data_IF_011947209356
#
_entry.id   IF_011947209356
#
_cell.length_a   1.000
_cell.length_b   1.000
_cell.length_c   1.000
_cell.angle_alpha   90.00
_cell.angle_beta   90.00
_cell.angle_gamma   90.00
#
_symmetry.space_group_name_H-M   'P 1'
#
loop_
_entity.id
_entity.type
_entity.pdbx_description
1 polymer ?
#
# COMPACT_ATOMS: atom_id res chain seq x y z
N UNK A 1 -69.48 -85.08 -26.68
CA UNK A 1 -70.96 -85.32 -27.75
C UNK A 1 -70.58 -84.12 -28.48
N UNK A 2 -70.99 -84.22 -30.04
CA UNK A 2 -70.95 -83.20 -30.63
C UNK A 2 -70.14 -81.93 -30.70
N UNK A 3 -69.48 -81.50 -31.44
CA UNK A 3 -69.25 -80.72 -32.59
C UNK A 3 -68.82 -79.47 -31.99
N UNK A 4 -68.17 -78.38 -32.95
CA UNK A 4 -66.87 -78.33 -34.18
C UNK A 4 -66.88 -77.20 -34.50
N UNK A 5 -65.78 -76.77 -35.21
CA UNK A 5 -65.40 -75.25 -36.54
C UNK A 5 -65.58 -74.14 -35.45
N UNK A 6 -64.24 -73.60 -35.66
CA UNK A 6 -64.15 -72.55 -36.62
C UNK A 6 -64.00 -71.08 -36.50
N UNK A 7 -63.12 -69.97 -36.96
CA UNK A 7 -62.49 -69.76 -37.70
C UNK A 7 -60.96 -68.49 -37.21
N UNK A 8 -60.27 -68.67 -38.09
CA UNK A 8 -59.20 -68.06 -38.24
C UNK A 8 -59.18 -66.71 -37.72
N UNK A 9 -58.02 -65.44 -37.64
CA UNK A 9 -57.20 -65.46 -38.14
C UNK A 9 -55.98 -64.63 -37.39
N UNK A 10 -54.52 -65.06 -37.75
CA UNK A 10 -53.05 -63.94 -37.36
C UNK A 10 -53.00 -63.79 -36.36
N UNK A 11 -51.51 -64.12 -35.48
CA UNK A 11 -50.43 -63.41 -36.39
C UNK A 11 -50.08 -61.99 -36.39
N UNK A 12 -48.53 -61.72 -35.64
CA UNK A 12 -47.79 -62.11 -34.79
C UNK A 12 -47.32 -61.09 -33.84
N UNK A 13 -45.97 -61.02 -33.57
CA UNK A 13 -45.29 -62.18 -33.03
C UNK A 13 -45.20 -62.26 -31.36
N UNK A 14 -44.49 -62.62 -30.17
CA UNK A 14 -42.90 -62.91 -30.51
C UNK A 14 -42.34 -61.32 -30.16
N UNK A 15 -41.62 -61.25 -29.24
CA UNK A 15 -40.49 -61.34 -28.07
C UNK A 15 -40.17 -60.44 -27.31
N UNK A 16 -40.74 -61.10 -25.63
CA UNK A 16 -40.63 -61.99 -24.52
C UNK A 16 -38.64 -60.76 -23.51
N UNK A 17 -39.06 -60.68 -22.49
CA UNK A 17 -38.18 -60.29 -21.62
C UNK A 17 -37.62 -59.08 -21.70
N UNK A 18 -36.75 -58.75 -20.19
CA UNK A 18 -36.13 -59.03 -18.94
C UNK A 18 -36.95 -58.02 -17.94
N UNK A 19 -36.05 -58.74 -17.07
CA UNK A 19 -36.32 -58.40 -15.16
C UNK A 19 -35.74 -56.79 -15.07
N UNK A 20 -36.60 -56.26 -14.37
CA UNK A 20 -35.84 -54.90 -13.25
C UNK A 20 -35.90 -55.21 -12.14
N UNK A 21 -34.21 -54.89 -11.26
CA UNK A 21 -34.06 -55.14 -9.98
C UNK A 21 -34.61 -53.51 -9.95
N UNK A 22 -35.50 -53.43 -7.88
CA UNK A 22 -35.08 -51.75 -8.13
C UNK A 22 -34.12 -51.42 -7.13
N UNK A 23 -32.99 -51.14 -8.17
CA UNK A 23 -31.60 -50.33 -7.39
C UNK A 23 -32.04 -49.33 -7.08
N UNK A 24 -32.41 -48.66 -5.85
CA UNK A 24 -32.39 -47.70 -5.25
C UNK A 24 -31.36 -46.53 -5.11
N UNK A 25 -30.87 -45.76 -6.10
CA UNK A 25 -29.58 -45.34 -6.30
C UNK A 25 -30.41 -44.09 -5.30
N UNK A 26 -28.81 -43.89 -4.79
CA UNK A 26 -28.80 -42.48 -3.36
C UNK A 26 -28.48 -41.87 -4.58
N UNK A 27 -29.26 -40.82 -4.49
CA UNK A 27 -28.19 -39.48 -5.48
C UNK A 27 -27.51 -39.06 -4.39
N UNK A 28 -26.40 -39.27 -4.45
CA UNK A 28 -25.26 -38.40 -3.80
C UNK A 28 -25.43 -36.81 -4.18
N UNK A 29 -26.31 -36.44 -3.81
CA UNK A 29 -26.70 -34.46 -4.26
C UNK A 29 -25.48 -34.47 -4.22
N UNK A 30 -24.19 -33.69 -4.51
CA UNK A 30 -23.09 -32.79 -4.06
C UNK A 30 -23.61 -32.08 -3.38
N UNK A 31 -23.00 -31.54 -2.07
CA UNK A 31 -23.24 -30.40 -1.42
C UNK A 31 -22.33 -29.39 -2.14
N UNK A 32 -23.39 -27.96 -2.62
CA UNK A 32 -22.65 -27.29 -3.22
C UNK A 32 -21.84 -26.85 -2.04
N UNK A 33 -20.64 -26.64 -2.26
CA UNK A 33 -19.86 -25.73 -1.43
C UNK A 33 -20.00 -24.56 -1.73
N UNK A 34 -20.68 -24.16 -0.73
CA UNK A 34 -20.57 -22.54 -0.50
C UNK A 34 -19.43 -22.21 -1.08
N UNK A 35 -19.18 -21.01 -2.35
CA UNK A 35 -18.03 -20.53 -2.43
C UNK A 35 -17.89 -19.68 -1.37
N UNK A 36 -16.97 -19.74 -0.51
CA UNK A 36 -16.50 -18.81 0.79
C UNK A 36 -16.39 -17.72 0.10
N UNK A 37 -16.71 -16.39 0.03
CA UNK A 37 -15.88 -15.68 -0.56
C UNK A 37 -14.90 -15.41 -0.17
N UNK A 38 -13.53 -15.91 -1.45
CA UNK A 38 -12.29 -15.57 -0.58
C UNK A 38 -11.95 -13.64 0.29
N UNK A 39 -11.73 -13.73 1.28
CA UNK A 39 -11.21 -12.87 2.01
C UNK A 39 -9.83 -11.91 1.33
N UNK A 40 -9.74 -11.42 0.35
CA UNK A 40 -8.44 -10.95 -0.16
C UNK A 40 -8.23 -10.15 0.74
N UNK A 41 -6.62 -9.16 0.89
CA UNK A 41 -5.95 -8.49 1.73
C UNK A 41 -5.01 -7.23 0.74
N UNK A 42 -5.79 -6.73 0.03
CA UNK A 42 -4.90 -6.24 -1.37
C UNK A 42 -4.41 -4.79 -0.97
N UNK A 43 -4.35 -4.53 0.18
CA UNK A 43 -3.00 -3.15 0.41
C UNK A 43 -2.79 -3.28 2.27
N UNK A 44 -2.16 -2.68 2.60
CA UNK A 44 -1.10 -3.05 3.79
C UNK A 44 -2.47 -2.52 4.76
N UNK A 45 -3.23 -1.65 4.59
CA UNK A 45 -4.33 -2.02 5.76
C UNK A 45 -5.58 -2.95 5.66
N UNK A 46 -5.46 -3.66 4.36
CA UNK A 46 -6.50 -4.50 4.07
C UNK A 46 -7.63 -4.14 3.11
N UNK A 47 -7.95 -2.62 3.31
CA UNK A 47 -8.57 -1.89 1.86
C UNK A 47 -7.99 -0.54 1.97
N UNK A 48 -8.25 0.01 0.91
CA UNK A 48 -7.89 1.66 0.66
C UNK A 48 -8.07 2.74 2.14
N UNK A 49 -9.27 2.70 2.73
CA UNK A 49 -9.52 2.97 3.83
C UNK A 49 -8.57 2.68 5.25
N UNK A 50 -8.09 1.82 5.05
CA UNK A 50 -7.10 1.53 6.26
C UNK A 50 -7.62 1.24 7.76
N UNK A 51 -8.56 0.25 7.29
CA UNK A 51 -10.04 0.08 8.29
C UNK A 51 -9.57 -1.05 9.34
N UNK A 52 -8.52 -2.24 8.53
CA UNK A 52 -7.84 -3.00 8.97
C UNK A 52 -8.77 -4.55 9.59
N UNK A 53 -10.33 -3.87 9.39
CA UNK A 53 -11.22 -4.98 8.97
C UNK A 53 -11.08 -6.13 8.35
N UNK A 54 -11.87 -7.32 8.60
CA UNK A 54 -12.08 -8.54 7.64
C UNK A 54 -13.79 -9.10 8.06
N UNK A 55 -14.02 -9.37 6.85
CA UNK A 55 -15.73 -9.67 6.93
C UNK A 55 -15.40 -11.16 7.05
N UNK A 56 -14.67 -12.15 7.43
CA UNK A 56 -14.05 -13.48 7.66
C UNK A 56 -15.07 -13.95 8.83
N UNK A 57 -15.74 -14.80 9.28
CA UNK A 57 -16.00 -15.57 10.52
C UNK A 57 -16.06 -16.76 10.80
N UNK A 58 -15.38 -17.55 9.93
CA UNK A 58 -14.71 -19.20 10.99
C UNK A 58 -13.78 -18.95 11.75
N UNK A 59 -13.45 -17.99 12.37
CA UNK A 59 -13.04 -17.82 13.78
C UNK A 59 -13.01 -16.78 14.58
N UNK A 60 -13.82 -16.92 15.74
CA UNK A 60 -14.57 -16.16 16.16
C UNK A 60 -14.26 -16.71 18.09
N UNK A 61 -15.55 -15.95 19.00
CA UNK A 61 -14.84 -15.49 20.37
C UNK A 61 -15.78 -17.39 20.82
N UNK A 62 -16.38 -18.09 19.91
CA UNK A 62 -16.72 -19.01 20.36
C UNK A 62 -15.87 -20.62 19.88
N UNK A 63 -14.77 -20.48 19.17
CA UNK A 63 -13.64 -21.15 19.09
C UNK A 63 -12.22 -20.81 19.16
N UNK A 64 -12.33 -19.29 19.41
CA UNK A 64 -10.61 -18.71 19.64
C UNK A 64 -9.89 -19.50 20.11
N UNK A 65 -10.23 -20.38 21.35
CA UNK A 65 -9.24 -20.77 22.35
C UNK A 65 -8.63 -22.28 21.18
N UNK A 66 -9.35 -22.15 20.39
CA UNK A 66 -9.20 -24.24 19.28
C UNK A 66 -7.73 -23.71 18.51
N UNK A 67 -7.41 -22.30 18.19
CA UNK A 67 -6.69 -22.12 17.41
C UNK A 67 -4.98 -22.43 17.49
N UNK A 68 -4.84 -23.31 16.36
CA UNK A 68 -3.06 -24.11 16.38
C UNK A 68 -2.48 -23.11 15.06
N UNK A 69 -1.03 -23.06 15.40
CA UNK A 69 0.08 -22.75 14.41
C UNK A 69 -0.35 -23.92 13.04
N UNK A 70 -0.77 -23.30 11.83
CA UNK A 70 -0.57 -24.31 10.65
C UNK A 70 0.72 -24.49 10.17
N UNK A 71 1.44 -23.31 10.45
CA UNK A 71 2.87 -22.76 9.59
C UNK A 71 3.50 -22.02 10.29
N UNK A 72 4.83 -21.93 9.98
CA UNK A 72 5.68 -20.71 10.28
C UNK A 72 6.31 -20.42 9.19
N UNK A 73 6.68 -19.40 8.37
CA UNK A 73 7.63 -18.98 7.60
C UNK A 73 9.02 -18.16 8.06
N UNK A 74 10.14 -18.46 7.95
CA UNK A 74 11.03 -18.07 8.15
C UNK A 74 12.23 -17.01 7.11
N UNK A 75 12.30 -15.78 7.50
CA UNK A 75 12.75 -14.89 7.16
C UNK A 75 14.49 -14.37 7.44
N UNK A 76 15.08 -15.23 7.84
CA UNK A 76 16.47 -15.69 8.41
C UNK A 76 17.22 -15.70 7.22
N UNK A 77 16.64 -16.51 6.40
CA UNK A 77 17.91 -16.80 5.10
C UNK A 77 17.67 -15.28 4.04
N UNK A 78 16.75 -13.93 4.37
CA UNK A 78 16.79 -12.88 3.69
C UNK A 78 17.29 -11.89 4.62
N UNK A 79 17.95 -12.13 5.93
CA UNK A 79 18.98 -11.23 6.72
C UNK A 79 17.46 -10.47 7.53
N UNK A 80 16.61 -11.01 7.74
CA UNK A 80 15.26 -10.29 8.02
C UNK A 80 15.51 -10.41 9.78
N UNK A 81 15.85 -8.62 10.39
CA UNK A 81 15.60 -8.24 11.60
C UNK A 81 14.54 -7.78 12.27
N UNK A 82 13.88 -7.11 11.62
CA UNK A 82 12.32 -6.44 11.66
C UNK A 82 11.14 -7.30 11.58
N UNK A 83 10.15 -7.87 12.15
CA UNK A 83 8.78 -8.49 11.94
C UNK A 83 7.67 -7.16 11.37
N UNK A 84 8.10 -6.35 11.23
CA UNK A 84 7.30 -5.10 10.64
C UNK A 84 6.84 -5.21 9.29
N UNK A 85 6.45 -6.32 8.54
CA UNK A 85 6.02 -6.22 7.20
C UNK A 85 4.64 -7.16 7.53
N UNK A 86 3.50 -6.59 7.39
CA UNK A 86 2.22 -7.29 6.83
C UNK A 86 2.07 -7.83 5.17
N UNK A 87 1.54 -9.00 5.69
CA UNK A 87 1.59 -9.81 4.42
C UNK A 87 0.04 -9.65 3.78
N UNK A 88 0.25 -9.08 2.54
CA UNK A 88 -0.51 -9.37 1.43
C UNK A 88 -1.30 -10.31 0.64
N UNK A 89 -2.53 -10.54 0.64
CA UNK A 89 -2.97 -12.03 0.59
C UNK A 89 -3.91 -11.31 -0.85
N UNK A 90 -3.84 -11.83 -2.07
CA UNK A 90 -4.04 -11.72 -3.19
C UNK A 90 -4.19 -12.98 -4.51
N UNK A 91 -5.29 -12.99 -4.53
CA UNK A 91 -5.87 -14.13 -5.89
C UNK A 91 -5.17 -15.40 -5.01
N UNK A 92 -5.20 -15.92 -4.02
CA UNK A 92 -4.91 -17.01 -3.37
C UNK A 92 -3.33 -17.43 -3.21
N UNK A 93 -2.64 -16.16 -3.34
CA UNK A 93 -0.91 -15.89 -2.56
C UNK A 93 -0.83 -15.11 -1.79
N UNK A 94 0.32 -15.47 -1.37
CA UNK A 94 0.54 -14.55 -0.11
C UNK A 94 2.07 -13.78 -0.31
N UNK A 95 2.05 -12.14 0.21
CA UNK A 95 3.00 -11.40 -0.43
C UNK A 95 3.54 -10.60 0.53
N UNK A 96 4.54 -10.35 0.97
CA UNK A 96 5.57 -9.67 1.92
C UNK A 96 6.62 -9.48 1.93
N UNK A 97 7.48 -8.47 2.34
CA UNK A 97 9.04 -7.83 2.33
C UNK A 97 10.20 -8.44 3.23
N UNK A 98 10.69 -8.82 3.36
CA UNK A 98 11.95 -9.52 4.11
C UNK A 98 13.34 -8.66 3.86
N UNK A 99 14.16 -8.74 4.98
CA UNK A 99 15.77 -8.08 5.07
C UNK A 99 15.81 -6.75 5.15
N UNK A 100 17.00 -6.43 5.18
CA UNK A 100 17.61 -4.68 5.16
C UNK A 100 17.39 -4.68 3.27
N UNK A 101 17.66 -5.54 2.58
CA UNK A 101 17.77 -5.80 1.45
C UNK A 101 16.51 -5.55 0.40
N UNK A 102 15.32 -5.64 1.40
CA UNK A 102 13.73 -5.16 1.15
C UNK A 102 13.49 -6.49 0.03
N UNK A 103 13.59 -7.57 -0.22
CA UNK A 103 13.83 -8.72 -0.64
C UNK A 103 11.51 -8.95 -0.81
N UNK A 104 11.08 -8.92 -2.13
CA UNK A 104 9.81 -9.31 -2.14
C UNK A 104 9.93 -10.90 -2.47
N UNK A 105 9.05 -11.38 -1.51
CA UNK A 105 8.89 -12.98 -1.01
C UNK A 105 6.87 -13.03 -1.61
N UNK A 106 6.81 -14.71 -2.35
CA UNK A 106 5.33 -14.45 -2.64
C UNK A 106 5.87 -15.88 -2.02
N UNK A 107 4.55 -16.61 -1.21
CA UNK A 107 4.45 -17.35 -0.60
C UNK A 107 3.33 -18.01 -0.73
N UNK A 108 2.85 -19.69 -0.59
CA UNK A 108 1.98 -20.20 -0.47
C UNK A 108 1.10 -20.23 0.39
N UNK A 109 -0.29 -19.89 0.68
CA UNK A 109 -0.86 -19.61 2.07
C UNK A 109 -1.32 -21.12 2.76
N UNK A 110 -1.32 -22.23 2.02
CA UNK A 110 -1.61 -23.46 2.79
C UNK A 110 -0.56 -24.34 3.20
N UNK A 111 0.74 -23.90 2.65
CA UNK A 111 1.85 -24.70 2.54
C UNK A 111 2.58 -23.76 3.62
N UNK A 112 2.84 -22.53 3.57
CA UNK A 112 4.09 -21.73 3.74
C UNK A 112 5.50 -21.43 3.05
N UNK A 113 4.95 -22.68 1.95
CA UNK A 113 6.73 -22.55 0.99
C UNK A 113 6.33 -21.36 0.13
N UNK A 114 7.78 -20.75 0.09
CA UNK A 114 8.24 -19.85 -0.85
C UNK A 114 8.15 -20.34 -2.13
N UNK A 115 6.99 -19.70 -3.33
CA UNK A 115 6.83 -19.68 -4.66
C UNK A 115 7.73 -18.78 -5.26
N UNK A 116 8.39 -17.85 -5.06
CA UNK A 116 9.12 -17.28 -5.93
C UNK A 116 10.07 -15.95 -4.62
N UNK A 117 11.24 -14.99 -5.05
CA UNK A 117 11.47 -14.34 -4.53
C UNK A 117 12.20 -13.36 -5.33
N UNK A 118 11.90 -12.03 -5.56
CA UNK A 118 12.72 -10.58 -5.97
C UNK A 118 13.00 -9.54 -4.78
N UNK A 119 14.64 -9.75 -5.47
CA UNK A 119 15.67 -8.50 -4.94
C UNK A 119 16.31 -7.88 -6.28
N UNK A 120 16.39 -6.54 -6.03
CA UNK A 120 17.57 -5.84 -6.72
C UNK A 120 18.92 -6.21 -6.61
N UNK A 121 19.78 -5.28 -7.68
CA UNK A 121 21.09 -5.65 -7.68
C UNK A 121 21.43 -5.21 -6.38
N UNK A 122 23.50 -5.11 -6.13
CA UNK A 122 24.02 -4.16 -5.61
C UNK A 122 23.80 -2.76 -5.72
N UNK A 123 23.68 -1.69 -5.12
CA UNK A 123 23.53 0.19 -5.40
C UNK A 123 24.67 0.08 -3.90
N UNK A 124 24.99 1.42 -4.42
CA UNK A 124 25.78 2.30 -3.28
C UNK A 124 24.37 2.71 -2.66
N UNK A 125 23.62 3.42 -3.19
CA UNK A 125 22.19 3.91 -2.66
C UNK A 125 21.89 2.76 -0.92
N UNK A 126 21.73 1.78 -1.42
CA UNK A 126 20.69 1.04 -0.49
C UNK A 126 21.75 0.71 1.02
N UNK A 127 23.25 0.59 0.47
CA UNK A 127 24.12 0.65 1.69
C UNK A 127 23.99 1.80 3.10
N UNK A 128 23.68 2.81 2.72
CA UNK A 128 23.15 3.93 3.10
C UNK A 128 21.78 4.65 4.16
N UNK A 129 21.28 3.11 3.32
CA UNK A 129 19.65 3.48 3.53
C UNK A 129 19.34 2.83 5.20
N UNK A 130 19.03 4.56 5.71
CA UNK A 130 19.03 4.62 7.13
C UNK A 130 17.31 3.88 7.91
N UNK A 131 16.64 3.91 6.51
CA UNK A 131 15.08 2.70 7.09
C UNK A 131 15.12 1.57 6.32
N UNK A 132 16.60 0.41 5.97
CA UNK A 132 16.68 -0.34 5.22
C UNK A 132 15.35 -1.51 5.58
N UNK A 133 15.64 -2.10 6.91
CA UNK A 133 14.55 -3.26 7.12
C UNK A 133 13.54 -2.50 7.87
N UNK A 134 13.21 -1.56 7.35
CA UNK A 134 11.87 -1.08 8.04
C UNK A 134 10.47 -1.01 7.39
N UNK A 135 10.82 -2.34 6.26
CA UNK A 135 10.19 -2.47 4.79
C UNK A 135 8.54 -3.52 5.62
N UNK A 136 7.23 -2.60 5.64
CA UNK A 136 5.99 -3.04 5.88
C UNK A 136 5.11 -3.62 5.00
N UNK A 137 5.27 -3.48 3.77
CA UNK A 137 4.83 -4.95 2.82
C UNK A 137 4.76 -4.55 1.42
N UNK A 138 3.93 -4.76 0.57
CA UNK A 138 4.07 -4.48 -0.98
C UNK A 138 2.39 -3.42 -1.28
N UNK A 139 3.11 -2.69 -2.37
CA UNK A 139 1.82 -2.47 -2.75
C UNK A 139 1.11 -3.20 -3.94
N UNK A 140 -0.41 -2.93 -4.25
CA UNK A 140 -0.78 -3.75 -5.51
C UNK A 140 -1.40 -2.95 -6.31
N UNK A 141 -1.39 -3.78 -7.76
CA UNK A 141 -2.46 -3.21 -8.92
C UNK A 141 -3.43 -4.08 -9.80
N UNK A 142 -3.99 -3.72 -10.76
CA UNK A 142 -4.41 -4.44 -11.90
C UNK A 142 -3.86 -3.94 -13.16
N UNK A 143 -3.32 -4.45 -13.80
CA UNK A 143 -2.47 -4.11 -15.43
C UNK A 143 -3.41 -4.84 -15.95
N UNK A 144 -4.00 -4.53 -17.18
CA UNK A 144 -4.57 -5.16 -18.28
C UNK A 144 -4.86 -6.63 -18.14
N UNK A 145 -5.61 -6.98 -17.07
CA UNK A 145 -6.12 -7.86 -16.10
C UNK A 145 -4.99 -9.01 -15.65
N UNK A 146 -3.49 -8.69 -15.53
CA UNK A 146 -2.90 -9.11 -14.74
C UNK A 146 -2.27 -8.38 -13.75
N UNK A 147 -2.07 -9.26 -12.23
CA UNK A 147 -1.52 -8.89 -11.31
C UNK A 147 -0.22 -8.06 -11.00
N UNK A 148 -0.34 -6.85 -10.46
CA UNK A 148 1.30 -6.49 -10.21
C UNK A 148 1.40 -6.23 -8.87
N UNK A 149 2.52 -6.59 -8.47
CA UNK A 149 3.28 -5.96 -6.94
C UNK A 149 3.60 -5.27 -7.05
N UNK A 150 3.82 -3.83 -6.25
CA UNK A 150 4.64 -2.59 -6.55
C UNK A 150 5.72 -2.34 -5.55
N UNK A 151 6.83 -2.60 -5.41
CA UNK A 151 7.85 -2.07 -4.17
C UNK A 151 8.31 -0.62 -4.25
N UNK A 152 8.55 -0.22 -3.33
CA UNK A 152 9.77 1.21 -2.96
C UNK A 152 10.98 0.51 -2.71
N UNK A 153 12.49 0.52 -3.34
CA UNK A 153 13.56 -0.09 -2.57
C UNK A 153 14.10 0.67 -1.09
N UNK A 154 15.13 0.33 -0.78
CA UNK A 154 16.03 0.90 0.18
C UNK A 154 16.67 1.82 -0.56
N UNK A 155 17.45 1.95 -1.97
CA UNK A 155 18.12 2.58 -3.30
C UNK A 155 17.22 3.85 -3.26
N UNK A 156 15.48 3.60 -3.45
CA UNK A 156 14.81 4.78 -3.87
C UNK A 156 14.53 4.53 -4.94
N UNK A 157 14.66 3.21 -5.68
CA UNK A 157 13.94 2.43 -7.12
C UNK A 157 12.91 1.95 -6.91
N UNK A 158 11.62 2.34 -7.73
CA UNK A 158 10.30 1.71 -7.67
C UNK A 158 10.00 0.88 -8.64
N UNK A 159 9.93 -0.59 -8.41
CA UNK A 159 10.17 -1.82 -9.15
C UNK A 159 8.44 -2.34 -9.28
N UNK A 160 7.89 -3.02 -10.40
CA UNK A 160 6.82 -3.30 -10.49
C UNK A 160 7.22 -4.70 -10.68
N UNK A 161 6.32 -6.03 -10.19
CA UNK A 161 6.43 -7.09 -10.39
C UNK A 161 5.10 -7.93 -10.98
N UNK A 162 5.42 -8.85 -12.17
CA UNK A 162 4.16 -10.01 -12.62
C UNK A 162 3.87 -10.83 -11.05
N UNK A 163 2.96 -10.73 -10.45
CA UNK A 163 2.68 -11.40 -9.41
C UNK A 163 2.76 -12.81 -9.35
N UNK A 164 2.44 -13.20 -10.56
CA UNK A 164 2.25 -15.17 -10.68
C UNK A 164 4.02 -15.34 -10.46
N UNK A 165 5.10 -14.84 -11.23
CA UNK A 165 6.36 -15.02 -11.71
C UNK A 165 7.01 -14.43 -10.92
N UNK A 166 7.26 -13.03 -10.51
CA UNK A 166 7.89 -12.36 -9.73
C UNK A 166 9.07 -11.78 -10.54
N UNK A 167 8.88 -11.63 -11.97
CA UNK A 167 9.48 -11.22 -12.94
C UNK A 167 9.09 -9.52 -12.74
N UNK A 168 10.05 -8.86 -13.78
CA UNK A 168 10.09 -7.20 -13.52
C UNK A 168 9.27 -7.10 -14.75
N UNK A 169 7.82 -6.54 -14.40
CA UNK A 169 6.63 -5.85 -15.31
C UNK A 169 7.45 -5.65 -16.49
N UNK A 170 7.73 -6.27 -17.89
CA UNK A 170 7.38 -5.91 -19.17
C UNK A 170 6.70 -4.47 -19.62
N UNK A 171 7.31 -3.29 -20.00
CA UNK A 171 6.66 -2.03 -20.71
C UNK A 171 6.53 -1.46 -19.67
N UNK A 172 6.76 -1.76 -18.48
CA UNK A 172 7.21 -0.43 -17.12
C UNK A 172 8.55 -0.12 -16.93
N UNK A 173 8.46 1.20 -16.67
CA UNK A 173 9.81 2.21 -16.49
C UNK A 173 10.78 1.81 -17.60
N UNK A 174 12.00 2.02 -17.12
CA UNK A 174 13.00 2.13 -18.29
C UNK A 174 14.10 1.36 -17.99
N UNK A 175 15.13 0.99 -18.63
CA UNK A 175 16.71 0.59 -18.15
C UNK A 175 17.08 1.44 -17.16
N UNK A 176 17.39 1.18 -15.87
CA UNK A 176 18.46 1.94 -15.07
C UNK A 176 20.03 1.81 -15.58
N UNK A 177 21.00 3.02 -15.58
CA UNK A 177 22.09 2.89 -15.89
C UNK A 177 23.08 1.96 -14.95
N UNK A 178 22.91 1.44 -14.33
CA UNK A 178 23.45 0.12 -13.25
C UNK A 178 23.12 -1.07 -13.39
N UNK A 179 24.41 -1.39 -13.22
CA UNK A 179 25.23 -2.95 -13.45
C UNK A 179 23.82 -4.02 -12.53
N UNK A 180 22.97 -4.84 -13.32
CA UNK A 180 22.54 -5.76 -12.70
C UNK A 180 21.05 -5.46 -12.91
N UNK A 181 20.50 -4.30 -12.97
CA UNK A 181 18.87 -4.01 -13.25
C UNK A 181 18.80 -4.64 -14.48
N UNK A 182 17.46 -5.06 -14.64
CA UNK A 182 16.87 -5.39 -15.79
C UNK A 182 16.69 -4.27 -16.90
N UNK A 183 16.40 -4.91 -18.36
CA UNK A 183 16.05 -3.73 -18.89
C UNK A 183 14.85 -2.88 -19.08
N UNK A 184 13.49 -3.32 -18.28
CA UNK A 184 12.04 -3.01 -17.52
C UNK A 184 11.83 -3.25 -16.41
N UNK A 185 10.53 -2.82 -15.94
CA UNK A 185 9.78 -3.11 -14.63
C UNK A 185 10.29 -1.91 -13.65
N UNK A 186 11.10 -1.22 -13.90
CA UNK A 186 11.77 -0.42 -12.64
C UNK A 186 12.04 0.95 -13.21
N UNK A 187 11.73 1.95 -12.38
CA UNK A 187 11.79 3.28 -12.15
C UNK A 187 12.71 4.15 -11.23
N UNK A 188 13.49 4.69 -11.38
CA UNK A 188 14.86 5.66 -10.88
C UNK A 188 14.04 7.14 -10.30
N UNK A 189 13.30 7.06 -9.23
CA UNK A 189 12.66 7.89 -8.52
C UNK A 189 13.31 9.06 -8.35
N UNK A 190 14.95 8.86 -8.18
CA UNK A 190 15.29 10.33 -8.37
C UNK A 190 15.80 10.81 -9.47
N UNK A 191 15.18 10.21 -10.49
CA UNK A 191 15.13 11.12 -11.77
C UNK A 191 14.36 12.45 -11.47
N UNK A 192 13.19 11.88 -10.67
CA UNK A 192 11.55 12.67 -11.26
C UNK A 192 11.74 14.00 -9.30
N UNK A 193 12.26 13.76 -8.90
CA UNK A 193 12.30 14.71 -7.51
C UNK A 193 12.74 16.17 -7.48
N UNK A 194 13.43 16.49 -8.97
CA UNK A 194 14.66 17.52 -9.73
C UNK A 194 15.79 17.82 -8.54
N UNK A 195 15.96 16.86 -8.14
CA UNK A 195 17.86 17.31 -7.15
C UNK A 195 18.98 16.81 -8.20
N UNK A 196 19.88 17.41 -8.41
CA UNK A 196 21.34 17.23 -8.74
C UNK A 196 21.16 15.08 -8.06
N UNK A 197 21.80 14.28 -8.58
CA UNK A 197 21.83 13.04 -8.50
C UNK A 197 23.16 12.33 -9.51
N UNK A 198 23.55 11.23 -8.50
CA UNK A 198 24.24 10.41 -10.05
C UNK A 198 23.58 9.06 -10.18
N UNK A 199 23.50 8.04 -11.00
CA UNK A 199 22.07 7.01 -10.97
C UNK A 199 23.37 5.79 -9.93
N UNK A 200 24.25 5.59 -9.78
CA UNK A 200 24.15 4.62 -8.87
C UNK A 200 24.97 5.16 -7.26
N UNK A 201 25.30 6.75 -7.21
CA UNK A 201 25.94 6.64 -5.40
C UNK A 201 24.10 7.59 -5.09
N UNK A 202 23.28 8.03 -5.96
CA UNK A 202 22.28 9.06 -5.55
C UNK A 202 22.25 10.64 -5.26
N UNK A 203 21.93 10.86 -4.14
CA UNK A 203 21.71 12.38 -4.22
C UNK A 203 23.15 12.38 -2.94
N UNK A 204 23.50 13.55 -3.39
CA UNK A 204 24.67 13.53 -2.44
C UNK A 204 24.34 14.03 -1.03
N UNK A 205 24.99 13.05 0.02
CA UNK A 205 24.81 13.26 0.99
C UNK A 205 25.11 14.57 1.95
N UNK A 206 25.60 15.41 1.32
CA UNK A 206 25.57 16.87 2.06
C UNK A 206 24.45 17.84 1.72
N UNK A 207 23.71 17.23 0.92
CA UNK A 207 22.19 17.54 0.42
C UNK A 207 21.16 17.22 1.25
N UNK A 208 21.18 15.79 1.40
CA UNK A 208 20.55 15.00 2.64
C UNK A 208 20.38 13.66 2.24
N UNK A 209 19.12 12.73 2.98
CA UNK A 209 18.35 11.53 2.60
C UNK A 209 17.49 11.48 2.63
N UNK A 210 16.76 10.26 1.40
CA UNK A 210 15.80 10.44 0.76
C UNK A 210 15.93 8.85 0.78
N UNK A 211 14.82 8.05 1.34
CA UNK A 211 14.69 6.10 1.12
C UNK A 211 13.12 5.85 1.19
N UNK A 212 12.18 4.84 1.50
CA UNK A 212 10.82 5.09 1.78
C UNK A 212 10.81 3.77 2.95
N UNK A 213 9.65 3.48 3.82
CA UNK A 213 9.61 2.53 4.29
C UNK A 213 8.65 2.15 4.55
N UNK A 214 7.31 2.58 3.97
CA UNK A 214 5.89 2.12 3.40
C UNK A 214 5.88 1.26 2.22
N UNK A 215 4.82 0.79 1.78
CA UNK A 215 5.12 0.00 0.31
C UNK A 215 4.27 1.34 -0.54
N UNK A 216 4.16 1.61 -1.87
CA UNK A 216 3.85 2.83 -2.39
C UNK A 216 1.90 2.21 -2.53
N UNK A 217 0.98 2.77 -2.80
CA UNK A 217 -0.02 2.83 -2.86
C UNK A 217 -0.64 2.79 -4.35
N UNK A 218 -1.66 2.28 -5.14
CA UNK A 218 -2.01 2.11 -6.14
C UNK A 218 -3.61 2.66 -6.62
N UNK A 219 -4.03 3.71 -6.88
CA UNK A 219 -5.34 3.99 -7.17
C UNK A 219 -5.73 4.45 -8.14
N UNK A 220 -6.92 3.80 -8.97
CA UNK A 220 -7.70 4.30 -10.05
C UNK A 220 -6.32 4.80 -11.51
N UNK A 221 -5.58 3.52 -11.39
CA UNK A 221 -4.31 3.13 -12.33
C UNK A 221 -2.71 4.74 -12.15
N UNK A 222 -2.91 4.65 -11.02
CA UNK A 222 -1.92 5.96 -10.58
C UNK A 222 -0.99 4.88 -9.26
N UNK A 223 0.39 4.89 -9.05
CA UNK A 223 0.84 4.39 -8.26
C UNK A 223 1.46 5.69 -7.52
N UNK A 224 0.92 6.10 -6.16
CA UNK A 224 1.58 6.83 -5.52
C UNK A 224 2.82 6.59 -4.34
N UNK A 225 4.05 7.54 -4.62
CA UNK A 225 4.83 6.76 -3.85
C UNK A 225 5.03 7.70 -2.27
N UNK A 226 4.94 7.10 -1.40
CA UNK A 226 5.42 8.14 -0.26
C UNK A 226 7.32 7.39 0.09
N UNK A 227 7.83 8.55 0.81
CA UNK A 227 9.51 8.18 1.18
C UNK A 227 8.92 8.27 2.98
N UNK A 228 10.35 8.71 3.01
CA UNK A 228 11.09 8.73 4.23
C UNK A 228 12.55 9.26 4.30
N UNK A 229 12.80 9.81 5.09
CA UNK A 229 14.48 10.12 5.30
C UNK A 229 14.93 9.75 6.77
N UNK A 230 16.04 9.79 7.10
CA UNK A 230 16.75 9.51 8.81
C UNK A 230 15.39 10.00 9.75
N UNK A 231 15.68 9.73 10.64
CA UNK A 231 14.96 9.35 12.24
C UNK A 231 15.30 11.01 12.56
N UNK A 232 14.52 11.82 12.97
CA UNK A 232 14.90 13.23 13.46
C UNK A 232 15.55 12.67 14.80
N UNK A 233 15.94 12.40 15.29
CA UNK A 233 16.31 12.09 16.92
C UNK A 233 17.61 11.91 16.43
N UNK A 234 18.17 11.55 15.07
CA UNK A 234 19.37 11.58 14.58
C UNK A 234 19.85 12.02 13.44
N UNK A 235 19.07 13.27 13.01
CA UNK A 235 19.66 13.99 12.02
C UNK A 235 20.33 15.42 12.78
N UNK A 236 21.46 15.45 12.00
CA UNK A 236 22.41 16.28 12.38
C UNK A 236 22.93 17.46 11.80
N UNK A 237 22.32 17.71 10.66
CA UNK A 237 22.27 18.29 9.63
C UNK A 237 21.11 19.49 9.43
N UNK A 238 21.07 20.54 8.96
CA UNK A 238 19.89 21.20 8.82
C UNK A 238 19.29 21.35 7.14
N UNK A 239 20.42 20.40 6.37
CA UNK A 239 20.27 20.52 4.75
C UNK A 239 19.78 19.21 4.97
N UNK A 240 17.99 18.93 4.75
CA UNK A 240 18.00 17.40 3.85
C UNK A 240 17.06 17.34 2.87
N UNK A 241 17.33 16.01 1.76
CA UNK A 241 16.14 16.01 0.62
C UNK A 241 14.35 16.47 1.55
N UNK A 242 13.42 17.20 0.59
CA UNK A 242 12.28 17.33 1.04
C UNK A 242 11.52 15.86 0.51
N UNK A 243 10.87 15.83 1.52
CA UNK A 243 9.60 14.09 1.10
C UNK A 243 8.95 14.26 0.39
N UNK A 244 8.76 14.96 -0.71
CA UNK A 244 8.22 15.33 -1.87
C UNK A 244 7.22 14.22 -2.18
N UNK A 245 6.11 13.82 -2.81
CA UNK A 245 5.32 13.24 -2.91
C UNK A 245 5.51 12.69 -4.26
N UNK A 246 6.03 11.56 -5.17
CA UNK A 246 5.61 11.58 -6.48
C UNK A 246 4.70 10.09 -7.52
N UNK A 247 4.27 10.83 -8.45
CA UNK A 247 3.19 9.39 -8.89
C UNK A 247 3.17 9.36 -10.47
N UNK A 248 3.00 7.84 -10.65
CA UNK A 248 3.53 7.28 -12.12
C UNK A 248 2.54 6.79 -12.46
N UNK A 249 2.06 6.61 -13.59
CA UNK A 249 0.90 5.64 -14.26
C UNK A 249 1.48 4.11 -13.99
N UNK A 250 0.13 3.45 -13.56
CA UNK A 250 0.83 1.71 -13.13
C UNK A 250 0.96 1.13 -14.25
N UNK A 251 0.58 0.92 -15.47
CA UNK A 251 0.97 0.65 -16.46
C UNK A 251 2.25 0.28 -17.10
N UNK A 252 2.80 2.15 -17.16
CA UNK A 252 3.76 2.33 -18.12
C UNK A 252 4.99 2.57 -17.25
N UNK A 253 4.87 3.03 -15.68
CA UNK A 253 5.64 4.02 -14.92
C UNK A 253 6.42 4.95 -15.63
N UNK A 254 5.05 5.66 -16.89
CA UNK A 254 5.51 6.86 -16.54
C UNK A 254 5.37 8.06 -16.04
N UNK A 255 5.89 9.53 -15.68
CA UNK A 255 6.06 9.85 -13.97
C UNK A 255 4.89 11.13 -14.62
N UNK A 256 3.76 10.80 -13.91
CA UNK A 256 3.01 11.84 -13.85
C UNK A 256 2.69 12.92 -13.35
N UNK A 257 2.77 13.17 -12.24
CA UNK A 257 3.04 14.42 -10.97
C UNK A 257 4.02 14.12 -9.91
N UNK A 258 4.81 15.21 -9.62
CA UNK A 258 5.45 15.68 -8.23
C UNK A 258 4.31 16.67 -7.17
N UNK A 259 4.01 16.35 -5.96
CA UNK A 259 3.78 17.80 -5.10
C UNK A 259 5.23 18.23 -4.47
N UNK A 260 4.87 18.95 -4.17
CA UNK A 260 6.68 19.74 -3.67
C UNK A 260 5.69 20.34 -2.55
N UNK A 261 6.27 19.33 -1.04
CA UNK A 261 6.06 18.99 0.35
C UNK A 261 6.73 20.12 0.86
N UNK A 262 7.64 21.04 0.49
CA UNK A 262 7.91 22.55 0.74
C UNK A 262 7.78 22.47 -0.44
N UNK A 263 6.79 24.09 -0.37
CA UNK A 263 6.27 24.82 -1.01
C UNK A 263 7.44 25.83 -1.53
N UNK A 264 7.26 25.70 -3.04
CA UNK A 264 8.71 26.49 -3.74
C UNK A 264 7.65 28.00 -4.01
N UNK A 265 8.88 28.97 -4.24
CA UNK A 265 8.45 30.02 -4.48
C UNK A 265 7.00 30.77 -5.73
N UNK A 266 5.90 30.74 -5.25
CA UNK A 266 4.34 31.45 -5.68
C UNK A 266 3.75 29.91 -5.44
N UNK A 267 4.15 29.26 -5.02
CA UNK A 267 3.08 27.98 -4.22
C UNK A 267 2.48 28.25 -2.91
N UNK A 268 1.12 27.60 -3.07
CA UNK A 268 0.38 28.08 -1.71
C UNK A 268 1.36 27.58 -0.27
N UNK A 269 1.33 27.89 0.71
CA UNK A 269 1.82 28.15 2.09
C UNK A 269 3.45 28.25 1.71
N UNK A 270 4.17 29.09 0.75
CA UNK A 270 5.42 29.64 1.26
C UNK A 270 5.92 30.10 1.81
N UNK A 271 4.35 31.24 2.25
CA UNK A 271 4.64 32.29 2.50
C UNK A 271 4.71 32.00 4.55
N UNK A 272 4.62 30.75 4.67
CA UNK A 272 4.49 30.09 6.06
C UNK A 272 6.19 29.37 6.27
N UNK A 273 7.45 29.87 5.19
CA UNK A 273 8.94 29.59 5.54
C UNK A 273 9.63 30.61 5.39
N UNK A 274 10.05 31.39 6.55
CA UNK A 274 10.63 32.77 6.88
C UNK A 274 12.09 32.10 6.58
N UNK A 275 12.98 32.74 6.58
CA UNK A 275 14.37 33.04 6.76
C UNK A 275 15.36 32.57 5.15
N UNK A 276 14.59 32.31 4.10
CA UNK A 276 14.64 31.02 3.18
C UNK A 276 15.13 29.92 3.97
N UNK A 277 14.64 28.99 4.84
CA UNK A 277 14.76 27.65 5.21
C UNK A 277 14.29 26.79 4.10
N UNK A 278 13.40 26.77 3.61
CA UNK A 278 12.92 26.02 2.25
C UNK A 278 14.16 25.77 0.85
N UNK A 279 14.99 26.71 1.13
CA UNK A 279 15.76 26.50 0.31
C UNK A 279 16.96 25.23 0.44
N UNK A 280 17.28 24.52 2.00
CA UNK A 280 18.57 23.88 2.24
C UNK A 280 17.54 22.55 3.32
N UNK A 281 16.23 23.22 4.23
CA UNK A 281 15.68 21.96 4.80
C UNK A 281 14.82 20.70 3.96
N UNK A 282 14.64 20.06 4.62
CA UNK A 282 13.89 18.92 4.04
C UNK A 282 13.17 17.73 5.24
N UNK A 283 12.94 16.74 4.85
CA UNK A 283 12.34 15.80 5.12
C UNK A 283 10.62 15.73 5.02
N UNK A 284 9.76 16.16 6.21
CA UNK A 284 7.93 16.23 5.75
C UNK A 284 7.86 15.24 5.07
N UNK A 285 8.58 13.76 5.00
CA UNK A 285 8.18 12.37 4.70
C UNK A 285 7.15 11.88 4.96
N UNK A 286 5.90 11.61 4.10
CA UNK A 286 5.22 10.37 4.52
C UNK A 286 5.71 9.47 4.52
N UNK A 287 6.08 9.04 5.86
CA UNK A 287 6.76 7.78 6.32
C UNK A 287 5.97 6.79 6.71
N UNK A 288 4.61 7.21 7.03
CA UNK A 288 3.25 6.50 7.26
C UNK A 288 2.56 5.86 6.33
N UNK A 289 2.03 4.72 6.41
CA UNK A 289 1.38 4.06 4.89
C UNK A 289 0.55 5.60 4.51
N UNK A 290 0.05 5.78 3.55
CA UNK A 290 -0.64 6.24 2.30
C UNK A 290 -2.30 5.65 2.71
N UNK A 291 -3.31 6.45 2.82
CA UNK A 291 -4.91 5.77 2.30
C UNK A 291 -5.57 6.46 1.44
N UNK A 292 -6.31 5.85 0.71
CA UNK A 292 -7.37 6.54 -0.17
C UNK A 292 -8.97 6.28 -0.41
N UNK A 293 -9.30 7.55 -0.92
CA UNK A 293 -10.93 7.04 -1.37
C UNK A 293 -10.74 6.76 -3.05
N UNK A 294 -11.18 5.85 -3.56
CA UNK A 294 -10.56 5.71 -5.26
C UNK A 294 -12.18 6.17 -5.90
N UNK A 295 -13.24 6.73 -4.97
CA UNK A 295 -14.10 7.24 -5.33
C UNK A 295 -14.46 8.62 -5.77
N UNK A 296 -14.03 9.27 -4.51
CA UNK A 296 -13.47 10.83 -4.84
C UNK A 296 -12.41 10.94 -5.52
N UNK A 297 -11.30 9.54 -5.94
CA UNK A 297 -10.13 10.18 -6.62
C UNK A 297 -8.91 10.74 -5.98
N UNK A 298 -9.11 10.81 -4.01
CA UNK A 298 -8.02 11.19 -3.33
C UNK A 298 -7.38 10.38 -3.00
N UNK A 299 -6.26 10.85 -2.59
CA UNK A 299 -4.92 9.93 -1.46
C UNK A 299 -4.78 10.92 -0.11
N UNK A 300 -4.60 10.75 0.93
CA UNK A 300 -4.33 10.91 2.17
C UNK A 300 -3.06 10.87 2.55
N UNK A 301 -2.45 11.97 2.57
CA UNK A 301 -0.89 11.68 2.70
C UNK A 301 -0.42 12.10 4.15
N UNK A 302 -0.75 11.68 5.48
CA UNK A 302 0.29 11.99 6.67
C UNK A 302 1.53 12.26 6.64
N UNK A 303 1.93 13.50 6.99
CA UNK A 303 3.73 14.07 7.39
C UNK A 303 4.12 13.83 8.86
N UNK A 304 5.12 13.96 8.79
CA UNK A 304 6.16 14.54 10.08
C UNK A 304 6.71 15.80 9.61
N UNK A 305 7.01 16.02 11.01
CA UNK A 305 8.06 17.31 11.49
C UNK A 305 9.22 17.85 10.20
N UNK A 306 9.78 18.71 10.36
CA UNK A 306 10.66 19.53 9.40
C UNK A 306 12.18 18.66 10.20
N UNK A 307 13.12 19.01 9.09
CA UNK A 307 14.49 18.43 9.72
C UNK A 307 15.22 18.68 10.94
N UNK A 308 15.72 18.61 11.77
CA UNK A 308 15.62 18.71 12.87
C UNK A 308 14.35 18.67 13.55
N UNK A 309 13.38 17.66 14.15
CA UNK A 309 11.99 17.35 14.06
C UNK A 309 12.12 18.04 16.13
N UNK A 310 13.08 18.79 16.58
CA UNK A 310 13.32 19.00 17.75
C UNK A 310 14.08 20.55 18.27
N UNK A 311 14.69 20.92 17.19
CA UNK A 311 15.03 22.31 17.46
C UNK A 311 14.63 23.21 15.61
N UNK A 312 13.50 23.84 16.07
CA UNK A 312 12.93 25.08 14.50
C UNK A 312 13.65 26.34 14.45
N UNK A 313 14.76 26.41 15.45
CA UNK A 313 15.70 27.99 15.04
C UNK A 313 16.69 28.02 14.10
N UNK A 314 16.44 26.82 13.11
CA UNK A 314 16.83 27.08 12.04
C UNK A 314 15.62 27.63 10.47
N UNK A 315 14.32 27.01 10.98
CA UNK A 315 13.47 26.99 10.59
C UNK A 315 12.25 27.50 10.54
N UNK A 316 12.37 29.05 11.15
CA UNK A 316 11.01 29.49 11.51
C UNK A 316 10.22 29.97 10.66
N UNK A 317 8.33 30.19 11.36
CA UNK A 317 7.21 30.50 10.03
C UNK A 317 6.71 28.91 10.44
N UNK A 318 5.50 28.55 9.90
CA UNK A 318 4.68 27.56 10.53
C UNK A 318 5.60 26.03 10.03
N UNK A 319 6.03 26.25 9.09
CA UNK A 319 6.72 25.28 7.99
C UNK A 319 5.61 24.28 7.58
N UNK A 320 4.47 24.61 6.67
CA UNK A 320 3.43 23.97 6.27
C UNK A 320 4.44 23.32 4.67
N UNK A 321 4.27 22.16 4.80
CA UNK A 321 3.24 21.26 5.19
C UNK A 321 4.11 19.80 6.39
N UNK A 322 4.40 20.43 7.10
CA UNK A 322 4.98 19.99 8.35
C UNK A 322 3.57 19.19 9.13
N UNK A 323 4.17 18.05 9.70
CA UNK A 323 2.97 17.59 10.50
C UNK A 323 1.24 17.76 10.27
N UNK A 324 1.60 17.62 9.03
CA UNK A 324 -0.16 17.88 8.60
C UNK A 324 -0.92 16.57 7.98
N UNK A 325 -2.07 16.55 7.43
CA UNK A 325 -2.93 15.61 6.63
C UNK A 325 -3.13 16.48 5.53
N UNK A 326 -2.22 15.70 4.18
CA UNK A 326 -2.61 16.63 2.58
C UNK A 326 -3.86 15.58 2.43
N UNK A 327 -4.50 15.91 1.42
CA UNK A 327 -5.37 15.85 0.26
C UNK A 327 -4.90 16.14 -1.21
N UNK A 328 -4.88 14.83 -1.56
CA UNK A 328 -3.90 15.49 -3.21
C UNK A 328 -5.03 14.67 -4.02
N UNK A 329 -5.38 15.02 -5.47
CA UNK A 329 -5.99 14.29 -6.66
C UNK A 329 -5.24 13.37 -6.57
N UNK A 330 -5.64 12.06 -7.14
CA UNK A 330 -4.63 10.81 -7.27
C UNK A 330 -4.37 11.37 -9.00
N UNK A 331 -4.85 11.82 -9.80
CA UNK A 331 -4.11 11.82 -11.59
C UNK A 331 -3.90 13.22 -11.36
N UNK A 332 -3.41 14.42 -10.56
CA UNK A 332 -3.41 15.70 -10.68
C UNK A 332 -2.07 16.04 -10.19
N UNK A 333 -1.92 15.16 -8.51
CA UNK A 333 -1.51 15.64 -7.58
C UNK A 333 -2.14 16.86 -7.22
N UNK A 334 -3.07 17.72 -7.32
CA UNK A 334 -3.73 19.17 -7.17
C UNK A 334 -3.96 18.91 -5.63
N UNK A 335 -3.07 20.03 -4.79
CA UNK A 335 -3.90 19.95 -3.45
C UNK A 335 -5.32 19.90 -3.12
N UNK A 336 -6.32 19.11 -2.67
CA UNK A 336 -7.84 19.70 -2.91
C UNK A 336 -8.24 19.97 -1.66
N UNK A 337 -7.23 19.43 -0.17
CA UNK A 337 -7.42 20.06 0.74
C UNK A 337 -6.38 19.89 2.05
N UNK A 338 -6.07 20.15 3.13
CA UNK A 338 -5.19 20.07 3.90
C UNK A 338 -6.10 20.68 5.17
N UNK A 339 -5.00 19.61 6.12
CA UNK A 339 -5.26 20.39 7.57
C UNK A 339 -3.56 20.61 8.54
N UNK A 340 -2.90 21.26 8.50
CA UNK A 340 -1.45 21.26 9.86
C UNK A 340 -2.24 21.23 11.34
N UNK A 341 -1.33 20.16 12.17
CA UNK A 341 -1.66 19.84 12.85
C UNK A 341 -0.84 20.05 14.36
N UNK A 342 0.61 20.49 13.69
CA UNK A 342 1.75 21.21 14.99
C UNK A 342 1.83 22.37 13.84
N UNK A 343 2.17 23.39 13.89
CA UNK A 343 2.58 24.47 13.71
C UNK A 343 3.76 24.85 13.96
N UNK A 344 5.43 24.72 13.34
CA UNK A 344 5.88 24.67 13.72
C UNK A 344 6.73 23.68 14.34
N UNK A 345 6.77 22.46 13.84
CA UNK A 345 6.82 21.18 15.16
C UNK A 345 8.12 21.00 16.07
N UNK A 346 8.06 21.06 17.28
CA UNK A 346 9.74 20.80 17.56
C UNK A 346 9.79 19.81 18.39
N UNK A 347 8.74 18.95 18.45
CA UNK A 347 8.58 18.25 19.54
C UNK A 347 8.49 16.48 19.15
N UNK A 348 8.79 16.38 17.27
CA UNK A 348 8.23 14.87 16.83
C UNK A 348 7.50 15.00 17.04
N UNK A 349 6.35 15.59 16.39
CA UNK A 349 4.59 15.32 16.45
C UNK A 349 3.98 14.83 15.39
N UNK A 350 5.06 14.03 14.67
CA UNK A 350 4.53 13.12 13.49
C UNK A 350 2.81 12.68 13.29
N UNK A 351 1.91 12.83 12.12
CA UNK A 351 1.08 11.58 12.14
C UNK A 351 1.91 10.23 11.75
N UNK A 352 1.76 9.20 12.75
CA UNK A 352 2.27 8.44 12.52
C UNK A 352 2.07 6.74 12.41
N UNK A 353 0.43 6.93 11.37
CA UNK A 353 -0.44 5.79 11.31
C UNK A 353 -0.74 6.35 9.74
N UNK A 354 -1.19 5.62 9.32
CA UNK A 354 -2.35 5.35 8.04
C UNK A 354 -3.50 6.79 8.29
N UNK A 355 -4.40 7.41 7.48
CA UNK A 355 -5.58 8.09 7.76
C UNK A 355 -6.10 7.02 7.35
N UNK A 356 -7.25 6.81 8.41
CA UNK A 356 -8.50 5.58 8.58
C UNK A 356 -9.53 6.74 8.23
N UNK A 357 -10.33 6.05 6.79
CA UNK A 357 -11.40 6.25 6.73
C UNK A 357 -12.34 5.45 6.93
N UNK A 358 -13.68 6.38 7.27
CA UNK A 358 -14.98 5.62 7.92
C UNK A 358 -16.23 6.34 7.50
N UNK A 359 -17.40 6.13 7.27
CA UNK A 359 -18.72 6.68 7.01
C UNK A 359 -19.56 6.18 8.37
N UNK A 360 -19.52 7.48 9.49
CA UNK A 360 -19.93 7.70 10.73
C UNK A 360 -21.33 8.12 11.03
N UNK A 361 -22.37 8.01 11.88
CA UNK A 361 -23.43 8.72 12.26
C UNK A 361 -22.83 9.99 13.04
N UNK A 362 -23.23 11.10 12.97
CA UNK A 362 -23.08 12.38 13.15
C UNK A 362 -24.48 12.87 13.67
N UNK A 363 -24.36 13.64 14.25
CA UNK A 363 -26.06 15.00 14.41
C UNK A 363 -26.38 15.34 12.74
N UNK A 364 -25.14 15.38 11.48
CA UNK A 364 -25.70 15.94 10.31
C UNK A 364 -26.18 14.53 9.28
N UNK A 365 -26.21 13.24 10.16
CA UNK A 365 -26.59 12.17 9.88
C UNK A 365 -24.89 11.13 9.35
N UNK A 366 -25.32 10.43 8.13
CA UNK A 366 -24.36 9.36 7.82
C UNK A 366 -23.14 10.48 7.36
N UNK A 367 -22.09 10.35 7.35
CA UNK A 367 -21.18 11.54 7.14
C UNK A 367 -19.61 10.42 6.65
N UNK A 368 -18.80 10.98 5.56
CA UNK A 368 -18.36 10.24 5.19
C UNK A 368 -16.81 10.84 6.01
N UNK A 369 -16.01 10.58 6.54
CA UNK A 369 -14.93 11.00 7.32
C UNK A 369 -13.67 9.99 6.97
N UNK A 370 -12.73 11.12 7.45
CA UNK A 370 -11.02 10.63 7.78
C UNK A 370 -10.84 11.02 8.72
N UNK A 371 -9.93 9.98 9.58
CA UNK A 371 -9.07 9.86 11.27
C UNK A 371 -8.15 10.02 11.32
N UNK A 372 -7.23 11.12 12.22
CA UNK A 372 -5.50 10.72 11.57
C UNK A 372 -5.38 10.75 13.28
N UNK A 373 -5.00 9.64 13.12
CA UNK A 373 -4.10 9.30 14.91
C UNK A 373 -3.24 9.60 15.31
N UNK A 374 -2.12 10.88 15.69
CA UNK A 374 -0.98 11.00 16.12
C UNK A 374 -0.19 11.22 17.22
N UNK A 375 0.83 11.49 17.05
CA UNK A 375 1.58 11.13 18.00
C UNK A 375 1.59 12.24 19.43
N UNK A 376 0.66 13.24 19.43
CA UNK A 376 0.10 14.44 20.29
C UNK A 376 -0.97 13.60 21.09
N UNK A 377 -1.43 12.51 20.69
CA UNK A 377 -2.52 11.50 21.84
C UNK A 377 -3.63 11.96 21.29
N UNK A 378 -3.86 12.76 20.41
CA UNK A 378 -4.98 13.46 19.65
C UNK A 378 -5.13 12.67 18.47
N UNK A 379 -6.75 12.61 18.02
CA UNK A 379 -7.44 11.94 16.72
C UNK A 379 -8.69 13.04 15.87
N UNK A 380 -7.66 13.67 15.02
CA UNK A 380 -7.97 14.50 14.35
C UNK A 380 -9.02 14.08 13.40
N UNK A 381 -10.27 14.19 12.98
CA UNK A 381 -11.38 14.08 12.28
C UNK A 381 -12.05 15.11 11.60
N UNK A 382 -11.78 14.98 9.92
CA UNK A 382 -12.47 15.48 8.61
C UNK A 382 -13.58 15.18 8.17
N UNK A 383 -14.27 15.59 7.80
CA UNK A 383 -14.79 15.25 6.40
C UNK A 383 -13.88 15.08 5.02
N UNK A 384 -13.80 13.53 4.71
CA UNK A 384 -12.59 13.44 4.02
C UNK A 384 -12.81 14.03 2.03
N UNK A 385 -14.53 14.47 2.01
CA UNK A 385 -13.68 15.22 0.80
C UNK A 385 -13.84 16.63 0.73
N UNK A 386 -13.80 17.71 1.89
CA UNK A 386 -13.85 18.77 2.36
C UNK A 386 -12.89 19.15 3.01
N UNK A 387 -11.75 18.37 3.83
CA UNK A 387 -11.04 18.67 4.77
C UNK A 387 -11.88 19.65 6.20
N UNK A 388 -13.22 19.68 6.20
CA UNK A 388 -13.86 20.41 7.34
C UNK A 388 -14.26 19.45 9.02
N UNK A 389 -13.45 19.94 9.65
CA UNK A 389 -12.83 19.41 10.67
C UNK A 389 -14.79 18.64 11.68
N UNK A 390 -15.09 17.26 12.00
CA UNK A 390 -16.25 16.72 12.21
C UNK A 390 -16.47 17.01 13.30
N UNK A 391 -15.94 17.50 14.22
CA UNK A 391 -16.03 17.94 15.69
C UNK A 391 -14.63 19.13 15.83
N UNK A 392 -15.43 20.33 16.56
CA UNK A 392 -14.23 21.34 16.73
C UNK A 392 -13.03 20.93 17.38
N UNK A 393 -11.41 21.45 16.32
CA UNK A 393 -10.60 21.16 16.88
C UNK A 393 -10.16 23.00 17.51
N UNK A 394 -9.72 22.57 18.94
CA UNK A 394 -8.89 24.07 19.34
C UNK A 394 -7.71 24.24 19.40
N UNK A 395 -7.09 25.02 18.93
CA UNK A 395 -5.56 25.45 18.73
C UNK A 395 -5.46 26.16 19.39
N UNK A 396 -4.14 25.96 20.07
CA UNK A 396 -3.68 26.20 21.50
C UNK A 396 -2.02 26.49 21.61
N UNK A 397 -1.73 28.03 21.27
CA UNK A 397 -0.60 28.78 21.40
C UNK A 397 0.51 27.74 22.38
N UNK A 398 1.50 27.33 21.32
CA UNK A 398 2.22 26.61 22.40
C UNK A 398 3.51 27.51 22.82
N UNK A 399 4.67 27.09 23.52
CA UNK A 399 6.10 27.86 23.98
C UNK A 399 7.32 27.92 22.98
#
# INVERSE_FOLDING_TARGET
>A
MITSNLLLSKKIGLLSKLSMLSLAALALLPLSASAQETVEWTTLGGDFAHTRFSPAKQIDRDNFEDLEVAWTWDGSSFEAQSGRSTPSYINGRLYTVAGARRHVVAIDPQSGETLWTYREPNTERHQYSMRADYGKGVGYGVVDGRDVIYIISPGFFLTALDAESGNPLEGFGKPVPIEGFPDTGVVDLLADLGHPYDPYKGIPLERGYITSSSPPIVVNGVVIVGNSAEQGYHQSRIENVPGDMLAYDAKSGEFLWKFNVIPQPGEYGHETWENDAWQYTGDISSWAPLSADPELGLVYVPTNGVTIDYYGGHHPGDNLYGTSLIALDVRTGERRWHFQMVHHDIWNFDTPTAPILLDVMTPNGMTPIVAQPTKQGLVYTFNRETGEPIWPIEEVPMP
#
